data_IF_328154738576
#
_entry.id   IF_328154738576
#
_cell.length_a   1.000
_cell.length_b   1.000
_cell.length_c   1.000
_cell.angle_alpha   90.00
_cell.angle_beta   90.00
_cell.angle_gamma   90.00
#
_symmetry.space_group_name_H-M   'P 1'
#
loop_
_entity.id
_entity.type
_entity.pdbx_description
1 polymer ?
#
# COMPACT_ATOMS: atom_id res chain seq x y z
N UNK A 1 -2.60 8.32 -40.03
CA UNK A 1 -2.94 7.06 -39.54
C UNK A 1 -2.25 6.47 -39.17
N UNK A 2 -1.13 5.88 -39.72
CA UNK A 2 -0.17 4.71 -38.76
C UNK A 2 0.97 5.44 -38.16
N UNK A 3 1.55 7.18 -38.77
CA UNK A 3 2.49 7.43 -38.11
C UNK A 3 1.64 8.26 -36.51
N UNK A 4 0.18 8.53 -36.89
CA UNK A 4 -0.02 9.53 -35.45
C UNK A 4 -0.58 8.27 -34.93
N UNK A 5 -1.07 7.14 -35.18
CA UNK A 5 -1.07 6.16 -33.88
C UNK A 5 0.41 5.74 -32.99
N UNK A 6 1.34 5.73 -33.96
CA UNK A 6 2.58 5.35 -33.38
C UNK A 6 2.96 6.42 -32.36
N UNK A 7 2.83 7.85 -33.42
CA UNK A 7 3.37 8.92 -32.31
C UNK A 7 2.65 9.23 -31.29
N UNK A 8 1.23 9.12 -30.91
CA UNK A 8 0.25 9.14 -29.60
C UNK A 8 0.39 7.73 -29.18
N UNK A 9 1.03 6.78 -29.25
CA UNK A 9 1.18 5.46 -28.39
C UNK A 9 3.01 5.96 -27.98
N UNK A 10 3.50 6.08 -28.60
CA UNK A 10 5.35 6.22 -28.17
C UNK A 10 4.58 7.96 -27.35
N UNK A 11 4.41 8.74 -27.39
CA UNK A 11 4.43 10.17 -26.60
C UNK A 11 3.46 9.15 -25.26
N UNK A 12 2.61 8.83 -25.15
CA UNK A 12 1.83 8.84 -24.24
C UNK A 12 2.75 7.57 -22.74
N UNK A 13 2.57 6.72 -23.59
CA UNK A 13 3.91 5.82 -23.39
C UNK A 13 4.89 6.52 -22.66
N UNK A 14 5.53 7.75 -23.05
CA UNK A 14 6.71 7.97 -22.42
C UNK A 14 6.49 8.93 -21.28
N UNK A 15 5.37 9.79 -21.85
CA UNK A 15 4.86 10.84 -20.92
C UNK A 15 4.34 9.77 -19.79
N UNK A 16 4.12 8.76 -19.70
CA UNK A 16 3.22 8.03 -18.39
C UNK A 16 4.32 6.66 -17.79
N UNK A 17 5.79 7.08 -18.72
CA UNK A 17 6.51 5.73 -17.55
C UNK A 17 6.95 6.32 -16.27
N UNK A 18 6.35 5.42 -15.05
CA UNK A 18 6.95 5.69 -13.72
C UNK A 18 5.95 6.45 -12.86
N UNK A 19 4.68 6.68 -13.38
CA UNK A 19 3.92 7.68 -12.65
C UNK A 19 2.94 6.42 -11.61
N UNK A 20 2.22 7.83 -11.15
CA UNK A 20 1.59 7.76 -10.03
C UNK A 20 0.45 6.52 -10.44
N UNK A 21 0.47 6.33 -11.43
CA UNK A 21 -1.38 5.55 -11.79
C UNK A 21 -0.98 4.74 -12.27
N UNK A 22 0.29 4.23 -12.83
CA UNK A 22 0.69 2.94 -12.57
C UNK A 22 1.11 1.91 -11.09
N UNK A 23 1.22 3.12 -9.91
CA UNK A 23 1.46 2.61 -8.64
C UNK A 23 -0.18 2.30 -8.93
N UNK A 24 -1.39 3.06 -8.59
CA UNK A 24 -2.53 2.73 -8.62
C UNK A 24 -2.81 1.74 -9.43
N UNK A 25 -2.88 1.15 -11.23
CA UNK A 25 -2.71 0.43 -11.42
C UNK A 25 -2.34 -1.42 -10.65
N UNK A 26 -1.13 -1.48 -10.31
CA UNK A 26 -0.49 -2.31 -8.97
C UNK A 26 -1.11 -2.22 -8.22
N UNK A 27 -1.77 -1.38 -7.53
CA UNK A 27 -2.48 -1.65 -6.31
C UNK A 27 -4.03 -2.07 -6.50
N UNK A 28 -4.74 -2.27 -7.87
CA UNK A 28 -5.63 -2.39 -7.67
C UNK A 28 -5.30 -3.98 -8.26
N UNK A 29 -4.15 -4.33 -9.20
CA UNK A 29 -3.69 -5.35 -9.35
C UNK A 29 -3.66 -6.56 -7.85
N UNK A 30 -3.64 -6.23 -6.96
CA UNK A 30 -3.54 -6.76 -5.41
C UNK A 30 -4.49 -7.16 -5.25
N UNK A 31 -5.36 -6.71 -5.91
CA UNK A 31 -7.03 -6.41 -5.30
C UNK A 31 -8.14 -7.83 -6.07
N UNK A 32 -7.90 -7.31 -7.57
CA UNK A 32 -8.39 -7.19 -8.43
C UNK A 32 -8.03 -8.42 -9.47
N UNK A 33 -8.44 -9.55 -10.21
CA UNK A 33 -7.79 -9.69 -11.34
C UNK A 33 -7.47 -9.20 -12.38
N UNK A 34 -5.95 -9.52 -13.04
CA UNK A 34 -5.62 -8.42 -13.85
C UNK A 34 -6.39 -8.14 -15.17
N UNK A 35 -6.88 -8.98 -15.86
CA UNK A 35 -8.22 -9.07 -16.63
C UNK A 35 -8.99 -7.85 -16.56
N UNK A 36 -10.11 -7.35 -15.31
CA UNK A 36 -10.80 -6.77 -14.87
C UNK A 36 -10.36 -5.47 -14.33
N UNK A 37 -8.76 -5.34 -14.08
CA UNK A 37 -8.28 -4.30 -13.58
C UNK A 37 -7.31 -3.45 -15.43
N UNK A 38 -7.34 -4.21 -15.98
CA UNK A 38 -6.70 -3.48 -17.32
C UNK A 38 -8.15 -3.34 -18.28
N UNK A 39 -9.14 -4.06 -17.88
CA UNK A 39 -10.62 -3.86 -18.61
C UNK A 39 -10.81 -2.00 -18.03
N UNK A 40 -10.55 -1.65 -16.55
CA UNK A 40 -11.18 -0.94 -16.23
C UNK A 40 -10.14 0.23 -16.63
N UNK A 41 -8.94 -0.16 -16.62
CA UNK A 41 -7.92 1.05 -17.49
C UNK A 41 -8.14 1.37 -18.65
N UNK A 42 -8.79 0.61 -19.66
CA UNK A 42 -9.37 0.72 -20.66
C UNK A 42 -10.01 1.66 -20.77
N UNK A 43 -11.42 1.32 -20.31
CA UNK A 43 -12.43 2.07 -20.11
C UNK A 43 -12.47 3.42 -19.36
N UNK A 44 -11.87 3.83 -18.47
CA UNK A 44 -11.03 4.80 -17.96
C UNK A 44 -10.42 5.66 -18.69
N UNK A 45 -9.33 5.45 -19.27
CA UNK A 45 -8.39 6.28 -20.34
C UNK A 45 -9.08 6.37 -21.14
N UNK A 46 -10.20 5.68 -22.02
CA UNK A 46 -10.51 5.71 -22.99
C UNK A 46 -11.65 6.66 -23.14
N UNK A 47 -12.67 6.94 -21.74
CA UNK A 47 -13.25 8.04 -21.57
C UNK A 47 -12.53 9.77 -21.11
N UNK A 48 -11.32 9.46 -20.94
CA UNK A 48 -10.09 10.50 -20.40
C UNK A 48 -9.81 11.23 -21.68
N UNK A 49 -8.82 9.86 -22.35
CA UNK A 49 -8.33 10.50 -23.64
C UNK A 49 -9.77 10.99 -24.76
N UNK A 50 -10.49 10.03 -24.78
CA UNK A 50 -11.71 10.72 -25.30
C UNK A 50 -12.42 11.70 -25.46
N UNK A 51 -12.36 12.28 -23.85
CA UNK A 51 -12.92 13.86 -23.98
C UNK A 51 -11.77 14.77 -24.37
N UNK A 52 -10.13 14.32 -24.04
CA UNK A 52 -9.84 15.33 -24.23
C UNK A 52 -9.38 15.30 -26.14
N UNK A 53 -9.60 14.08 -26.78
CA UNK A 53 -9.02 14.30 -28.11
C UNK A 53 -10.18 14.65 -29.20
N UNK A 54 -11.58 15.11 -28.34
CA UNK A 54 -12.98 15.21 -28.78
C UNK A 54 -12.44 16.88 -28.64
N UNK A 55 -11.89 17.31 -27.55
CA UNK A 55 -11.84 18.73 -27.18
C UNK A 55 -10.71 19.40 -27.98
N UNK A 56 -9.91 18.38 -28.47
CA UNK A 56 -8.62 19.36 -28.46
C UNK A 56 -9.39 18.95 -30.68
N UNK A 57 -9.87 18.47 -30.90
CA UNK A 57 -10.42 18.54 -32.24
C UNK A 57 -11.15 19.28 -32.83
N UNK A 58 -12.02 19.83 -31.62
CA UNK A 58 -13.11 21.06 -31.50
C UNK A 58 -12.61 22.13 -31.41
N UNK A 59 -11.49 22.56 -30.52
CA UNK A 59 -10.51 23.49 -30.24
C UNK A 59 -9.46 24.23 -30.63
N UNK A 60 -8.59 23.19 -31.51
CA UNK A 60 -7.56 23.80 -32.66
C UNK A 60 -7.91 24.87 -33.31
N UNK A 61 -9.29 24.84 -33.99
CA UNK A 61 -9.75 25.98 -34.86
C UNK A 61 -9.88 27.36 -34.37
N UNK A 62 -9.41 27.50 -32.96
CA UNK A 62 -10.09 28.68 -32.33
C UNK A 62 -9.15 29.23 -31.21
N UNK A 63 -8.03 28.40 -30.84
CA UNK A 63 -7.36 28.65 -29.83
C UNK A 63 -5.53 28.54 -30.37
N UNK A 64 -4.78 29.47 -30.17
CA UNK A 64 -3.76 29.38 -30.70
C UNK A 64 -2.46 28.22 -30.13
N UNK A 65 -1.64 27.48 -31.05
CA UNK A 65 -1.02 26.33 -30.09
C UNK A 65 -0.20 26.82 -29.12
N UNK A 66 0.64 28.39 -28.65
CA UNK A 66 1.18 28.62 -28.18
C UNK A 66 0.70 28.96 -26.80
N UNK A 67 -0.59 29.57 -26.88
CA UNK A 67 -1.12 29.34 -25.79
C UNK A 67 -1.39 28.35 -24.59
N UNK A 68 -1.65 27.26 -25.63
CA UNK A 68 -2.09 25.61 -25.07
C UNK A 68 -0.72 25.22 -24.32
N UNK A 69 0.48 25.47 -24.99
CA UNK A 69 1.82 25.13 -24.62
C UNK A 69 2.28 26.35 -23.28
N UNK A 70 1.51 26.92 -22.94
CA UNK A 70 1.87 28.16 -21.85
C UNK A 70 1.07 27.71 -21.33
N UNK A 71 -0.39 27.11 -20.92
CA UNK A 71 -1.33 26.97 -20.10
C UNK A 71 -0.63 25.57 -19.43
N UNK A 72 -0.07 24.71 -20.59
CA UNK A 72 0.31 23.46 -20.29
C UNK A 72 1.51 23.64 -19.03
N UNK A 73 2.32 24.32 -19.86
CA UNK A 73 4.02 24.26 -19.21
C UNK A 73 3.58 25.02 -17.51
N UNK A 74 2.53 25.96 -17.26
CA UNK A 74 2.48 26.49 -16.38
C UNK A 74 1.60 25.37 -14.94
N UNK A 75 0.91 24.21 -15.60
CA UNK A 75 0.04 23.56 -14.86
C UNK A 75 1.06 22.24 -14.38
N UNK A 76 1.81 22.06 -15.60
CA UNK A 76 3.39 21.04 -15.37
C UNK A 76 4.38 22.13 -13.43
N UNK A 77 4.76 23.19 -13.43
CA UNK A 77 5.28 23.66 -12.44
C UNK A 77 4.10 23.38 -11.18
N UNK A 78 3.24 23.82 -11.54
CA UNK A 78 1.97 23.80 -10.79
C UNK A 78 1.98 22.49 -10.01
N UNK A 79 1.91 21.62 -10.46
CA UNK A 79 2.04 19.73 -10.37
C UNK A 79 3.14 19.67 -9.75
N UNK A 80 4.16 20.06 -10.24
CA UNK A 80 5.50 19.83 -9.08
C UNK A 80 5.66 20.11 -8.19
N UNK A 81 5.28 21.24 -7.36
CA UNK A 81 4.97 22.22 -6.26
C UNK A 81 4.20 21.89 -6.05
N UNK A 82 3.03 21.43 -6.18
CA UNK A 82 2.60 20.55 -5.05
C UNK A 82 2.49 19.21 -5.14
N UNK A 83 3.07 18.52 -5.90
CA UNK A 83 3.65 16.52 -5.57
C UNK A 83 4.80 16.76 -4.49
N UNK A 84 5.87 18.17 -4.74
CA UNK A 84 6.85 17.77 -3.70
C UNK A 84 6.38 18.90 -2.59
N UNK A 85 5.63 19.67 -2.43
CA UNK A 85 4.88 20.22 -1.09
C UNK A 85 3.84 19.37 -0.50
N UNK A 86 3.72 18.28 -0.91
CA UNK A 86 2.54 17.71 0.25
C UNK A 86 3.51 16.67 0.60
N UNK A 87 3.78 16.99 2.05
CA UNK A 87 4.37 16.28 3.49
C UNK A 87 3.62 15.13 3.61
N UNK A 88 4.11 13.82 3.55
CA UNK A 88 3.25 12.46 3.85
C UNK A 88 2.13 11.70 4.93
N UNK A 89 1.01 12.84 5.26
CA UNK A 89 0.50 12.61 5.48
C UNK A 89 -1.24 12.97 4.84
N UNK A 90 -1.28 12.31 3.12
CA UNK A 90 -2.18 11.80 2.60
C UNK A 90 -2.20 10.22 2.44
N UNK A 91 -2.82 9.64 3.56
CA UNK A 91 -3.34 8.39 3.30
C UNK A 91 -4.62 8.46 2.54
N UNK A 92 -4.62 8.99 1.11
CA UNK A 92 -5.69 8.44 0.67
C UNK A 92 -6.58 7.54 1.39
N UNK A 93 -7.61 7.22 1.93
CA UNK A 93 -8.78 6.17 2.06
C UNK A 93 -9.30 5.51 1.04
N UNK A 94 -8.54 4.36 0.79
CA UNK A 94 -9.46 3.18 -0.38
C UNK A 94 -10.57 2.36 0.02
N UNK A 95 -11.41 3.55 0.17
CA UNK A 95 -12.61 3.06 0.47
C UNK A 95 -13.16 0.99 0.02
N UNK A 96 -13.32 0.81 0.84
CA UNK A 96 -13.71 -0.34 1.41
C UNK A 96 -15.51 -0.77 1.28
N UNK A 97 -15.50 -1.41 -0.16
CA UNK A 97 -16.62 -2.70 0.07
C UNK A 97 -16.71 -3.71 -1.12
N UNK A 98 -16.72 -5.04 -0.79
CA UNK A 98 -17.00 -6.14 -1.78
C UNK A 98 -18.02 -6.35 -2.66
N UNK A 99 -17.56 -6.71 -3.52
CA UNK A 99 -18.33 -7.64 -4.15
C UNK A 99 -17.95 -7.96 -5.99
N UNK A 100 -17.22 -8.74 -6.16
CA UNK A 100 -16.30 -9.09 -7.95
C UNK A 100 -17.36 -8.52 -9.08
N UNK A 101 -18.14 -7.76 -8.87
CA UNK A 101 -19.23 -7.01 -9.47
C UNK A 101 -18.86 -5.16 -9.75
N UNK A 102 -17.80 -5.04 -8.95
CA UNK A 102 -17.17 -3.59 -8.73
C UNK A 102 -16.39 -3.01 -9.38
N UNK A 103 -15.37 -3.98 -9.32
CA UNK A 103 -14.43 -3.98 -9.64
C UNK A 103 -13.71 -3.30 -10.82
N UNK A 104 -14.47 -3.63 -12.08
CA UNK A 104 -14.15 -2.51 -13.20
C UNK A 104 -14.47 -1.02 -13.39
N UNK A 105 -15.52 -0.81 -12.50
CA UNK A 105 -15.97 0.48 -12.36
C UNK A 105 -15.13 1.52 -11.55
N UNK A 106 -14.94 0.27 -10.20
CA UNK A 106 -13.50 0.93 -9.34
C UNK A 106 -12.85 1.32 -10.11
N UNK A 107 -11.98 0.51 -11.11
CA UNK A 107 -10.62 1.01 -11.53
C UNK A 107 -10.96 1.97 -12.59
N UNK A 108 -12.07 1.56 -13.58
CA UNK A 108 -12.38 2.89 -14.38
C UNK A 108 -12.59 4.22 -13.77
N UNK A 109 -13.63 4.64 -12.80
CA UNK A 109 -13.58 5.98 -12.26
C UNK A 109 -12.37 6.38 -11.18
N UNK A 110 -11.34 5.42 -11.11
CA UNK A 110 -10.12 6.04 -10.31
C UNK A 110 -9.22 6.49 -11.25
N UNK A 111 -9.29 5.17 -12.40
CA UNK A 111 -8.46 5.60 -13.66
C UNK A 111 -9.10 7.74 -14.37
N UNK A 112 -10.14 7.24 -14.95
CA UNK A 112 -10.90 8.25 -15.02
C UNK A 112 -10.89 9.73 -14.38
N UNK A 113 -10.90 9.64 -13.12
CA UNK A 113 -10.78 10.88 -12.62
C UNK A 113 -9.37 11.11 -12.04
N UNK A 114 -8.50 10.11 -11.51
CA UNK A 114 -7.19 10.02 -11.49
C UNK A 114 -6.35 11.12 -12.69
N UNK A 115 -6.62 11.04 -13.49
CA UNK A 115 -6.34 11.56 -14.86
C UNK A 115 -6.84 12.81 -15.56
N UNK A 116 -8.03 13.51 -14.77
CA UNK A 116 -8.50 14.20 -14.84
C UNK A 116 -7.55 15.41 -14.79
N UNK A 117 -7.50 16.40 -16.31
CA UNK A 117 -6.36 17.51 -16.43
C UNK A 117 -4.58 17.30 -15.99
N UNK A 118 -4.64 15.87 -16.26
CA UNK A 118 -3.06 15.61 -16.06
C UNK A 118 -2.17 15.77 -17.57
N UNK A 119 -0.75 15.88 -17.62
CA UNK A 119 -0.05 15.73 -18.89
C UNK A 119 -0.39 14.56 -19.98
N UNK A 120 -1.22 13.59 -19.34
CA UNK A 120 -1.41 12.58 -20.89
C UNK A 120 -3.17 13.17 -21.77
N UNK A 121 -3.82 14.00 -21.02
CA UNK A 121 -4.82 14.72 -20.82
C UNK A 121 -4.44 15.55 -22.17
N UNK A 122 -3.46 16.57 -21.69
CA UNK A 122 -2.80 17.50 -22.39
C UNK A 122 -2.16 17.14 -23.61
N UNK A 123 -1.28 16.15 -23.47
CA UNK A 123 -0.71 15.55 -24.82
C UNK A 123 -1.63 14.83 -25.99
N UNK A 124 -2.95 14.21 -25.32
CA UNK A 124 -4.16 13.80 -26.51
C UNK A 124 -4.33 14.87 -27.12
N UNK A 125 -5.08 16.23 -26.18
CA UNK A 125 -5.71 17.40 -27.00
C UNK A 125 -5.10 17.77 -27.95
N UNK A 126 -3.45 17.87 -27.83
CA UNK A 126 -2.57 18.67 -28.33
C UNK A 126 -2.07 17.81 -29.70
N UNK A 127 -1.79 16.35 -29.33
CA UNK A 127 -2.22 15.27 -30.53
C UNK A 127 -3.00 15.50 -31.40
N UNK A 128 -4.45 15.89 -30.95
CA UNK A 128 -5.98 16.10 -31.56
C UNK A 128 -5.99 16.94 -32.39
N UNK A 129 -5.14 18.46 -32.01
CA UNK A 129 -5.72 19.31 -32.56
C UNK A 129 -4.94 19.58 -34.29
N UNK A 130 -3.88 18.85 -34.12
CA UNK A 130 -2.67 18.81 -35.79
C UNK A 130 -3.40 17.57 -36.36
N UNK A 131 -4.43 16.48 -36.25
CA UNK A 131 -4.41 15.14 -36.50
C UNK A 131 -5.73 15.10 -37.26
N UNK A 132 -5.21 14.58 -38.64
CA UNK A 132 -6.22 14.42 -40.27
C UNK A 132 -7.28 13.09 -39.26
N UNK A 133 -6.43 12.01 -38.48
CA UNK A 133 -7.71 10.81 -37.89
C UNK A 133 -7.38 11.28 -36.48
N UNK A 134 -8.43 11.78 -35.85
CA UNK A 134 -8.79 12.21 -33.84
C UNK A 134 -8.66 10.80 -33.61
N UNK A 135 -9.61 10.20 -34.36
CA UNK A 135 -9.82 8.68 -33.36
C UNK A 135 -8.94 7.66 -33.42
N UNK A 136 -7.81 7.98 -34.40
CA UNK A 136 -6.81 6.81 -34.45
C UNK A 136 -5.84 7.42 -33.29
N UNK A 137 -5.32 8.69 -33.06
CA UNK A 137 -4.72 9.43 -32.07
C UNK A 137 -5.73 8.54 -30.75
N UNK A 138 -6.94 8.85 -30.49
CA UNK A 138 -7.73 7.84 -29.32
C UNK A 138 -6.82 6.86 -29.13
N UNK A 139 -7.02 5.93 -30.17
CA UNK A 139 -6.51 4.52 -30.63
C UNK A 139 -4.93 4.45 -29.83
N UNK A 140 -4.51 5.05 -30.68
CA UNK A 140 -2.81 5.09 -29.97
C UNK A 140 -2.63 6.06 -28.40
N UNK A 141 -3.14 6.88 -28.00
CA UNK A 141 -3.09 7.11 -26.82
C UNK A 141 -3.74 6.04 -25.72
N UNK A 142 -4.72 5.46 -25.93
CA UNK A 142 -5.49 4.55 -24.93
C UNK A 142 -4.19 3.40 -25.27
N UNK A 143 -3.89 2.72 -25.95
CA UNK A 143 -2.82 1.66 -26.25
C UNK A 143 -1.48 1.92 -25.50
N UNK A 144 -1.07 3.28 -25.27
CA UNK A 144 0.12 3.73 -25.03
C UNK A 144 0.30 3.90 -23.06
N UNK A 145 -0.99 3.56 -23.02
CA UNK A 145 -1.54 3.92 -21.87
C UNK A 145 -1.80 2.50 -21.02
N UNK A 146 -2.35 1.56 -21.76
CA UNK A 146 -2.15 0.18 -21.65
C UNK A 146 -1.28 -0.55 -21.40
N UNK A 147 -0.13 -0.28 -22.27
CA UNK A 147 1.11 -0.53 -22.39
C UNK A 147 2.14 -0.27 -21.10
N UNK A 148 2.16 1.02 -20.55
CA UNK A 148 2.43 1.32 -19.51
C UNK A 148 2.11 0.67 -18.20
N UNK A 149 0.78 0.48 -18.40
CA UNK A 149 -0.03 0.05 -17.15
C UNK A 149 0.31 -1.56 -16.97
N UNK A 150 0.19 -2.46 -17.80
CA UNK A 150 1.03 -3.53 -17.98
C UNK A 150 2.12 -3.76 -17.77
N UNK A 151 2.90 -2.80 -18.21
CA UNK A 151 4.43 -3.07 -17.97
C UNK A 151 4.61 -2.89 -16.23
N UNK A 152 3.54 -1.93 -15.80
CA UNK A 152 3.99 -1.21 -14.71
C UNK A 152 3.64 -2.07 -13.58
N UNK A 153 2.60 -3.12 -13.80
CA UNK A 153 1.63 -3.96 -12.67
C UNK A 153 3.01 -5.03 -13.10
N UNK A 154 3.47 -5.55 -14.26
CA UNK A 154 4.28 -6.56 -14.21
C UNK A 154 5.73 -6.27 -13.24
N UNK A 155 6.24 -5.40 -13.66
CA UNK A 155 7.54 -4.89 -12.92
C UNK A 155 6.93 -4.89 -11.54
N UNK A 156 5.65 -4.54 -11.06
CA UNK A 156 5.55 -4.11 -9.42
C UNK A 156 5.15 -5.57 -9.20
N UNK A 157 4.52 -6.30 -9.75
CA UNK A 157 4.26 -8.10 -9.47
C UNK A 157 5.52 -8.46 -9.03
N UNK A 158 6.69 -8.11 -9.72
CA UNK A 158 8.02 -8.32 -9.07
C UNK A 158 9.28 -7.81 -8.55
N UNK A 159 8.93 -6.18 -8.47
CA UNK A 159 9.67 -5.74 -7.54
C UNK A 159 9.06 -5.81 -5.88
N UNK A 160 7.97 -5.86 -5.45
CA UNK A 160 7.04 -5.40 -4.38
C UNK A 160 7.82 -4.40 -3.81
N UNK A 161 7.50 -3.89 -2.30
CA UNK A 161 7.36 -3.13 -1.41
C UNK A 161 8.91 -2.30 -1.16
N UNK A 162 10.18 -2.25 -2.62
CA UNK A 162 11.27 -2.06 -2.55
C UNK A 162 10.98 -0.36 -3.30
N UNK A 163 10.37 0.16 -3.48
CA UNK A 163 10.92 1.51 -4.15
C UNK A 163 10.09 2.70 -2.80
N UNK A 164 10.41 3.18 -2.31
CA UNK A 164 10.51 4.23 -0.95
C UNK A 164 9.53 5.15 -1.53
N UNK A 165 8.23 5.87 -1.58
CA UNK A 165 7.26 7.19 -1.52
C UNK A 165 8.14 8.11 -2.31
N UNK A 166 8.61 8.58 -1.00
CA UNK A 166 9.73 9.28 -1.12
C UNK A 166 10.42 9.64 -2.60
N UNK A 167 11.03 8.54 -2.68
CA UNK A 167 11.82 8.63 -4.46
C UNK A 167 11.25 8.72 -5.79
N UNK A 168 9.89 8.46 -4.98
CA UNK A 168 9.15 8.35 -6.71
C UNK A 168 8.40 9.63 -6.41
N UNK A 169 7.97 10.45 -5.38
CA UNK A 169 7.76 12.00 -5.65
C UNK A 169 9.00 12.84 -6.44
N UNK A 170 9.90 12.32 -5.70
CA UNK A 170 11.17 12.96 -6.68
C UNK A 170 11.22 12.85 -7.35
N UNK A 171 11.29 12.03 -7.99
CA UNK A 171 11.09 11.16 -9.39
C UNK A 171 10.67 12.43 -10.44
N UNK A 172 8.85 12.12 -9.69
CA UNK A 172 7.94 12.98 -10.82
C UNK A 172 7.73 14.68 -10.39
N UNK A 173 8.10 14.74 -9.87
CA UNK A 173 8.38 16.44 -8.91
C UNK A 173 9.12 17.17 -10.03
N UNK A 174 10.99 15.99 -10.20
CA UNK A 174 11.61 16.33 -11.11
C UNK A 174 11.52 16.41 -12.50
N UNK A 175 10.95 15.31 -13.30
CA UNK A 175 10.11 15.54 -14.58
C UNK A 175 8.85 16.14 -14.39
N UNK A 176 8.69 16.98 -13.84
CA UNK A 176 7.07 17.92 -14.25
C UNK A 176 7.98 18.98 -14.06
N UNK A 177 9.12 19.48 -13.13
CA UNK A 177 9.72 20.66 -12.87
C UNK A 177 10.39 21.21 -14.56
N UNK A 178 11.31 20.01 -14.86
CA UNK A 178 11.74 20.17 -15.89
C UNK A 178 11.19 20.22 -17.48
N UNK A 179 10.25 19.76 -17.58
CA UNK A 179 9.15 19.72 -18.59
C UNK A 179 8.10 20.69 -18.81
N UNK A 180 7.92 20.99 -17.49
CA UNK A 180 6.74 22.51 -17.15
C UNK A 180 8.11 24.06 -17.62
N UNK A 181 9.04 24.10 -16.90
CA UNK A 181 10.21 25.14 -17.21
C UNK A 181 10.16 25.32 -18.63
N UNK A 182 10.49 23.99 -19.25
CA UNK A 182 11.37 23.74 -20.56
C UNK A 182 9.91 24.30 -21.51
N UNK A 183 8.55 23.71 -21.33
CA UNK A 183 7.50 24.23 -22.36
C UNK A 183 7.51 26.05 -22.18
N UNK A 184 6.99 26.19 -20.74
CA UNK A 184 6.94 27.41 -20.34
C UNK A 184 7.62 28.26 -21.20
N UNK A 185 9.31 28.30 -21.01
CA UNK A 185 10.09 28.73 -21.70
C UNK A 185 10.22 29.07 -23.46
N UNK A 186 9.72 27.97 -23.91
CA UNK A 186 9.74 27.60 -25.14
C UNK A 186 8.60 28.20 -25.66
N UNK A 187 7.64 28.06 -25.20
CA UNK A 187 6.10 28.46 -25.55
C UNK A 187 5.99 30.18 -25.69
N UNK A 188 6.63 31.39 -24.75
CA UNK A 188 6.33 32.06 -24.14
C UNK A 188 6.24 33.24 -25.32
N UNK A 189 5.49 34.39 -25.84
CA UNK A 189 5.69 35.06 -26.84
C UNK A 189 6.31 36.02 -26.95
N UNK A 190 7.28 36.76 -27.77
CA UNK A 190 8.42 37.83 -27.29
C UNK A 190 7.28 38.89 -26.57
N UNK A 191 6.35 39.14 -26.81
CA UNK A 191 5.43 40.18 -25.76
C UNK A 191 5.54 40.05 -24.65
N UNK A 192 5.82 38.60 -23.77
CA UNK A 192 5.87 37.93 -22.66
C UNK A 192 7.53 38.35 -22.21
N UNK A 193 8.09 38.55 -22.65
CA UNK A 193 9.47 37.93 -22.09
C UNK A 193 9.72 39.87 -21.60
N UNK A 194 8.76 40.44 -20.84
CA UNK A 194 9.11 41.68 -20.04
C UNK A 194 9.79 41.34 -18.64
N UNK A 195 10.58 41.99 -18.34
CA UNK A 195 11.12 41.75 -16.47
C UNK A 195 10.25 41.39 -15.67
N UNK A 196 9.27 41.89 -15.28
CA UNK A 196 8.28 41.52 -14.43
C UNK A 196 7.79 39.92 -14.54
N UNK A 197 7.48 39.18 -15.78
CA UNK A 197 6.89 38.03 -16.18
C UNK A 197 8.18 36.92 -16.17
N UNK A 198 9.58 37.27 -16.61
CA UNK A 198 11.00 36.69 -16.22
C UNK A 198 11.09 36.38 -15.12
N UNK A 199 10.63 37.53 -14.45
CA UNK A 199 10.90 37.30 -12.64
C UNK A 199 9.78 36.27 -12.18
N UNK A 200 9.11 36.41 -12.25
CA UNK A 200 7.76 35.47 -11.77
C UNK A 200 8.15 34.18 -12.20
N UNK A 201 8.36 33.77 -13.48
CA UNK A 201 8.97 32.45 -14.14
C UNK A 201 10.07 32.01 -13.11
N UNK A 202 11.16 32.88 -12.78
CA UNK A 202 12.27 32.45 -12.15
C UNK A 202 12.10 32.74 -10.74
N UNK A 203 10.83 32.67 -10.31
CA UNK A 203 10.62 32.73 -8.54
C UNK A 203 9.46 31.58 -8.34
N UNK A 204 9.20 31.34 -9.49
CA UNK A 204 8.23 29.89 -9.26
C UNK A 204 8.96 28.79 -10.09
N UNK A 205 9.83 28.64 -10.58
CA UNK A 205 10.84 27.34 -10.93
C UNK A 205 11.94 27.11 -9.68
N UNK A 206 12.35 28.64 -9.32
CA UNK A 206 13.46 28.43 -7.69
C UNK A 206 12.23 27.90 -6.61
N UNK A 207 11.48 28.11 -6.40
CA UNK A 207 10.29 27.94 -5.51
C UNK A 207 10.16 26.05 -5.66
N UNK A 208 9.55 25.48 -7.27
CA UNK A 208 10.19 24.54 -7.40
C UNK A 208 11.61 23.39 -7.20
N UNK A 209 12.55 23.85 -7.83
CA UNK A 209 14.02 23.62 -7.06
C UNK A 209 14.22 23.52 -6.11
N UNK A 210 13.61 24.69 -4.95
CA UNK A 210 14.11 24.68 -3.87
C UNK A 210 13.43 23.54 -2.72
N UNK A 211 12.13 23.24 -3.51
CA UNK A 211 11.14 21.83 -2.81
C UNK A 211 11.70 20.80 -3.40
N UNK A 212 12.12 20.79 -4.41
CA UNK A 212 12.74 19.28 -4.82
C UNK A 212 13.85 19.18 -3.82
N UNK A 213 15.22 20.10 -3.62
CA UNK A 213 16.15 20.14 -3.03
C UNK A 213 15.68 19.42 -2.05
N UNK A 214 15.07 19.94 -0.84
CA UNK A 214 14.07 19.41 0.21
C UNK A 214 13.70 17.77 -0.09
N UNK A 215 13.01 17.33 -0.67
CA UNK A 215 12.23 16.60 -0.99
C UNK A 215 13.08 15.53 -1.43
N UNK A 216 14.53 15.81 -1.66
CA UNK A 216 15.74 15.29 -2.32
C UNK A 216 16.43 15.06 -0.94
N UNK A 217 16.66 15.82 -0.14
CA UNK A 217 17.13 16.02 0.88
C UNK A 217 16.20 14.92 2.62
N UNK A 218 15.01 15.31 2.19
CA UNK A 218 13.94 14.07 3.07
C UNK A 218 14.08 12.41 2.44
N UNK A 219 14.22 12.59 0.99
CA UNK A 219 14.59 11.42 0.51
C UNK A 219 16.10 10.54 0.77
N UNK A 220 17.04 11.17 0.76
CA UNK A 220 18.71 10.86 1.18
C UNK A 220 18.61 10.65 2.56
N UNK A 221 18.16 11.68 3.67
CA UNK A 221 18.06 11.56 4.90
C UNK A 221 17.49 10.23 5.37
N UNK A 222 15.95 10.13 4.83
CA UNK A 222 15.55 9.03 4.92
C UNK A 222 15.87 7.73 4.34
N UNK A 223 17.35 7.56 4.73
CA UNK A 223 18.27 6.00 4.82
C UNK A 223 17.34 5.40 5.88
N UNK A 224 16.91 4.70 5.65
CA UNK A 224 16.48 3.65 6.86
C UNK A 224 15.15 4.59 8.12
N UNK A 225 14.32 5.27 7.33
CA UNK A 225 13.05 5.47 8.07
C UNK A 225 12.63 4.10 8.51
N UNK A 226 12.79 3.27 9.67
CA UNK A 226 12.34 2.08 9.64
C UNK A 226 11.31 2.54 10.43
N UNK A 227 10.07 2.08 9.61
CA UNK A 227 8.70 1.71 9.40
C UNK A 227 8.26 0.89 10.16
N UNK A 228 6.91 1.44 11.15
CA UNK A 228 6.31 1.13 12.01
C UNK A 228 6.06 -0.76 11.38
N UNK A 229 5.95 -1.06 10.19
CA UNK A 229 6.05 -2.53 9.75
C UNK A 229 7.51 -3.58 10.23
N UNK A 230 8.83 -2.59 10.03
CA UNK A 230 9.94 -3.27 11.02
C UNK A 230 9.56 -3.82 12.48
N UNK A 231 8.85 -2.60 13.32
CA UNK A 231 8.99 -2.82 14.48
C UNK A 231 8.04 -3.50 14.79
N UNK A 232 6.85 -3.85 14.24
CA UNK A 232 5.72 -5.04 13.86
C UNK A 232 6.46 -6.21 13.53
N UNK A 233 7.18 -6.82 12.91
CA UNK A 233 8.00 -7.52 12.41
C UNK A 233 8.85 -7.67 13.45
N UNK A 234 9.62 -6.79 13.62
CA UNK A 234 10.76 -7.10 15.15
C UNK A 234 10.06 -7.64 16.09
N UNK A 235 9.06 -7.23 16.69
CA UNK A 235 7.87 -7.58 17.63
C UNK A 235 7.18 -8.97 17.55
N UNK A 236 6.72 -9.68 16.14
CA UNK A 236 6.26 -10.60 15.75
C UNK A 236 7.39 -11.22 15.85
N UNK A 237 8.29 -11.51 15.62
CA UNK A 237 9.87 -12.84 15.14
C UNK A 237 9.95 -12.56 16.69
N UNK A 238 10.26 -11.51 17.46
CA UNK A 238 10.39 -11.41 19.58
C UNK A 238 9.72 -12.43 19.74
N UNK A 239 8.37 -12.40 19.42
CA UNK A 239 7.01 -12.86 20.15
C UNK A 239 6.92 -14.37 19.31
N UNK A 240 7.37 -14.94 18.16
CA UNK A 240 7.34 -16.09 17.90
C UNK A 240 8.33 -17.21 18.43
N UNK A 241 9.76 -16.35 18.62
CA UNK A 241 11.17 -17.12 19.36
C UNK A 241 10.21 -17.57 20.94
N UNK A 242 10.05 -16.46 21.34
CA UNK A 242 9.23 -16.66 22.75
C UNK A 242 8.69 -17.81 22.70
N UNK A 243 7.62 -17.42 21.86
CA UNK A 243 6.22 -18.15 22.06
C UNK A 243 6.77 -20.32 21.60
N UNK A 244 8.04 -20.13 20.81
CA UNK A 244 8.60 -21.81 20.13
C UNK A 244 8.91 -22.36 21.31
N UNK A 245 9.83 -21.54 22.65
CA UNK A 245 10.76 -21.91 23.68
C UNK A 245 8.96 -22.34 24.72
N UNK A 246 8.38 -21.56 24.58
CA UNK A 246 6.87 -21.98 25.80
C UNK A 246 6.23 -23.26 25.04
N UNK A 247 6.04 -23.05 23.80
CA UNK A 247 5.11 -24.77 22.60
C UNK A 247 5.94 -25.60 23.55
N UNK A 248 7.67 -25.81 23.53
CA UNK A 248 8.29 -26.91 23.64
C UNK A 248 8.15 -26.99 25.18
N UNK A 249 8.11 -26.28 26.07
CA UNK A 249 7.92 -26.68 27.46
C UNK A 249 6.52 -27.22 27.52
N UNK A 250 5.36 -26.57 26.91
CA UNK A 250 3.92 -26.96 27.48
C UNK A 250 4.12 -28.56 27.02
N UNK A 251 4.85 -29.01 26.03
CA UNK A 251 4.69 -30.33 25.51
C UNK A 251 5.75 -31.40 25.92
N UNK A 252 4.89 -32.09 27.26
CA UNK A 252 5.23 -33.02 27.81
C UNK A 252 5.51 -34.37 27.39
N UNK A 253 5.40 -34.55 26.05
CA UNK A 253 5.56 -35.73 25.03
C UNK A 253 4.28 -37.04 25.29
N UNK A 254 4.48 -37.80 24.57
CA UNK A 254 3.84 -39.30 24.22
C UNK A 254 3.33 -40.13 25.76
N UNK A 255 4.31 -40.13 26.35
CA UNK A 255 3.62 -40.33 28.03
C UNK A 255 2.69 -39.84 28.08
N UNK A 256 2.27 -38.81 28.28
CA UNK A 256 1.17 -38.07 28.59
C UNK A 256 -0.29 -37.79 27.84
N UNK A 257 0.63 -37.92 26.44
CA UNK A 257 -1.01 -37.40 25.37
C UNK A 257 -1.16 -38.29 24.78
N UNK A 258 -0.75 -40.07 24.98
CA UNK A 258 -0.72 -41.16 24.24
C UNK A 258 -0.42 -40.96 23.26
N UNK A 259 -0.37 -40.36 22.27
CA UNK A 259 -0.16 -40.37 20.53
C UNK A 259 -0.19 -38.99 20.12
N UNK A 260 1.04 -39.10 19.62
CA UNK A 260 1.69 -37.07 19.02
C UNK A 260 0.64 -37.62 17.57
N UNK A 261 -0.45 -36.06 17.06
CA UNK A 261 -1.23 -35.83 16.30
C UNK A 261 -0.56 -34.73 15.41
N UNK A 262 0.76 -34.21 15.40
CA UNK A 262 1.42 -33.54 14.68
C UNK A 262 0.53 -31.87 14.92
N UNK A 263 0.51 -31.60 13.47
CA UNK A 263 -0.42 -30.18 13.87
C UNK A 263 -1.47 -30.29 14.45
N UNK A 264 -2.57 -31.04 14.55
CA UNK A 264 -3.78 -31.94 14.95
C UNK A 264 -4.23 -31.43 16.05
N UNK A 265 -3.05 -31.54 17.25
CA UNK A 265 -3.42 -30.65 18.12
C UNK A 265 -3.43 -29.82 18.62
N UNK A 266 -3.77 -29.34 20.09
CA UNK A 266 -3.45 -27.74 20.56
C UNK A 266 -1.95 -27.24 20.21
N UNK A 267 -1.26 -27.73 20.95
CA UNK A 267 0.14 -28.08 21.13
C UNK A 267 0.91 -27.98 19.22
N UNK A 268 0.39 -28.43 18.66
CA UNK A 268 1.56 -28.96 17.27
C UNK A 268 0.69 -27.66 15.94
N UNK A 269 -0.64 -27.54 16.44
CA UNK A 269 -0.92 -26.19 15.77
C UNK A 269 -0.61 -24.96 16.04
N UNK A 270 0.07 -24.64 17.33
CA UNK A 270 0.41 -23.50 17.85
C UNK A 270 2.15 -23.53 17.94
N UNK A 271 2.70 -24.67 17.24
CA UNK A 271 4.08 -24.77 16.71
C UNK A 271 4.18 -24.91 15.45
N UNK A 272 2.78 -24.89 14.49
CA UNK A 272 2.99 -24.19 13.11
C UNK A 272 2.33 -23.05 13.04
N UNK A 273 1.74 -22.35 13.44
CA UNK A 273 1.83 -21.09 13.45
C UNK A 273 2.66 -20.26 14.05
N UNK A 274 3.66 -20.85 15.35
CA UNK A 274 5.28 -20.05 15.29
C UNK A 274 5.95 -20.00 14.37
N UNK A 275 6.39 -21.33 13.51
CA UNK A 275 6.82 -21.36 12.44
C UNK A 275 6.54 -20.34 10.98
N UNK A 276 5.17 -20.01 11.05
CA UNK A 276 4.57 -19.50 10.37
C UNK A 276 4.86 -17.84 10.07
N UNK A 277 4.81 -17.23 11.33
CA UNK A 277 5.12 -15.91 11.83
C UNK A 277 7.02 -15.82 11.35
N UNK A 278 7.93 -16.97 11.62
CA UNK A 278 9.16 -16.86 11.25
C UNK A 278 9.75 -17.02 9.65
N UNK A 279 8.52 -17.18 8.94
CA UNK A 279 8.91 -17.05 7.50
C UNK A 279 9.54 -15.40 7.01
N UNK A 280 9.63 -15.35 5.73
CA UNK A 280 10.11 -13.95 5.38
C UNK A 280 8.72 -13.42 5.00
N UNK A 281 7.71 -13.82 4.25
CA UNK A 281 6.40 -13.33 4.18
C UNK A 281 5.50 -14.66 4.84
N UNK A 282 4.80 -13.72 6.06
CA UNK A 282 3.76 -14.79 6.62
C UNK A 282 2.48 -15.26 6.02
N UNK A 283 2.11 -16.32 5.42
CA UNK A 283 0.52 -16.00 4.97
C UNK A 283 0.10 -17.09 6.34
N UNK A 284 -0.45 -16.08 7.00
CA UNK A 284 -1.17 -16.67 8.07
C UNK A 284 -3.16 -16.41 7.50
N UNK A 285 -3.27 -17.60 6.65
CA UNK A 285 -4.83 -17.85 6.50
C UNK A 285 -5.67 -18.39 7.64
N UNK A 286 -6.65 -17.14 7.95
CA UNK A 286 -7.95 -17.43 8.37
C UNK A 286 -8.44 -19.29 9.06
N UNK A 287 -8.07 -19.63 8.11
CA UNK A 287 -8.72 -21.18 8.11
C UNK A 287 -8.39 -22.90 8.25
N UNK A 288 -7.88 -22.50 9.99
CA UNK A 288 -7.69 -23.49 10.35
C UNK A 288 -8.39 -23.38 12.07
N UNK A 289 -8.81 -22.59 12.18
CA UNK A 289 -9.78 -22.37 13.62
C UNK A 289 -11.66 -23.95 12.74
N UNK A 290 -11.35 -24.98 13.59
CA UNK A 290 -12.25 -25.65 13.81
C UNK A 290 -12.78 -26.29 12.44
N UNK A 291 -12.57 -27.66 12.31
CA UNK A 291 -13.55 -28.90 12.79
C UNK A 291 -12.86 -29.61 13.29
N UNK A 292 -11.18 -30.14 12.98
CA UNK A 292 -10.60 -31.38 13.34
C UNK A 292 -9.13 -31.30 14.28
N UNK A 293 -9.34 -29.87 15.04
CA UNK A 293 -8.49 -30.26 16.43
C UNK A 293 -8.85 -30.60 17.71
N UNK A 294 -7.64 -31.28 18.35
CA UNK A 294 -8.07 -31.81 19.38
C UNK A 294 -7.53 -31.33 20.82
N UNK A 295 -8.42 -31.23 21.77
CA UNK A 295 -7.67 -30.65 22.95
C UNK A 295 -7.88 -31.21 24.35
N UNK A 296 -6.81 -31.65 24.76
CA UNK A 296 -6.54 -32.49 25.62
C UNK A 296 -6.40 -31.60 26.72
N UNK A 297 -7.17 -31.72 27.37
CA UNK A 297 -7.72 -30.62 29.00
C UNK A 297 -6.38 -31.61 30.23
N UNK A 298 -6.15 -30.83 30.92
CA UNK A 298 -5.64 -31.30 32.10
C UNK A 298 -4.16 -32.34 32.21
N UNK A 299 -3.86 -32.21 30.80
CA UNK A 299 -2.34 -32.54 30.59
C UNK A 299 -1.50 -31.83 30.30
N UNK A 300 -1.41 -30.41 30.43
CA UNK A 300 -0.94 -29.61 30.33
C UNK A 300 -0.08 -28.85 31.78
N UNK A 301 0.64 -28.39 31.50
CA UNK A 301 1.09 -27.59 32.74
C UNK A 301 0.54 -25.99 32.60
N UNK A 302 -0.27 -25.83 33.84
CA UNK A 302 -0.79 -24.82 34.15
C UNK A 302 -0.47 -23.31 34.23
N UNK A 303 0.83 -23.65 34.44
CA UNK A 303 1.57 -22.37 35.63
C UNK A 303 2.37 -22.06 33.94
N UNK A 304 2.42 -22.62 33.29
CA UNK A 304 3.24 -22.43 31.53
C UNK A 304 2.37 -22.04 30.78
N UNK A 305 1.08 -22.66 30.71
CA UNK A 305 0.10 -21.94 29.78
C UNK A 305 -0.64 -20.58 30.08
N UNK A 306 -0.71 -20.59 31.72
CA UNK A 306 -1.29 -18.90 32.32
C UNK A 306 0.17 -18.04 31.47
N UNK A 307 1.61 -18.48 32.03
CA UNK A 307 2.29 -17.41 31.83
C UNK A 307 2.41 -17.57 30.21
N UNK A 308 2.27 -18.44 29.24
CA UNK A 308 2.28 -18.19 27.91
C UNK A 308 1.11 -17.33 27.15
N UNK A 309 -0.12 -17.59 27.78
CA UNK A 309 -1.15 -16.19 27.72
C UNK A 309 -0.94 -15.09 28.26
N UNK A 310 -0.46 -14.62 29.16
CA UNK A 310 -0.09 -13.78 29.63
C UNK A 310 0.66 -12.45 28.79
N UNK A 311 2.26 -13.35 28.44
CA UNK A 311 3.02 -13.16 27.02
C UNK A 311 2.10 -12.59 25.76
N UNK A 312 0.86 -13.76 25.79
CA UNK A 312 0.12 -13.10 24.44
C UNK A 312 -0.48 -11.63 24.37
N UNK A 313 -1.02 -11.91 25.80
CA UNK A 313 -2.13 -10.77 25.68
C UNK A 313 -0.94 -9.33 25.65
N UNK A 314 -0.30 -9.21 26.49
CA UNK A 314 1.21 -8.16 26.27
C UNK A 314 1.62 -7.93 25.23
N UNK A 315 1.58 -9.11 23.93
CA UNK A 315 2.16 -8.65 22.79
C UNK A 315 1.05 -8.59 22.20
N UNK A 316 -0.29 -8.79 21.93
CA UNK A 316 -1.22 -8.03 21.71
C UNK A 316 -1.64 -6.75 21.81
N UNK A 317 -1.09 -5.97 22.78
CA UNK A 317 -1.26 -4.50 22.97
C UNK A 317 -0.35 -3.67 22.11
N UNK A 318 0.74 -4.28 21.65
CA UNK A 318 1.47 -3.58 20.90
C UNK A 318 1.34 -4.21 19.48
N UNK A 319 1.03 -4.76 19.16
CA UNK A 319 0.86 -5.49 17.74
C UNK A 319 -0.72 -5.03 17.18
N UNK A 320 -0.89 -4.57 15.97
CA UNK A 320 -1.90 -4.25 15.52
C UNK A 320 -2.20 -4.98 14.51
N UNK A 321 -3.52 -5.63 14.60
CA UNK A 321 -3.87 -6.99 13.75
C UNK A 321 -3.25 -8.41 13.18
N UNK A 322 -2.60 -8.62 14.41
CA UNK A 322 -1.96 -9.73 14.46
C UNK A 322 -2.92 -11.02 14.71
N UNK A 323 -3.42 -11.71 13.59
CA UNK A 323 -4.47 -12.45 13.39
C UNK A 323 -3.27 -14.22 13.83
N UNK A 324 -2.45 -14.05 13.73
CA UNK A 324 -1.54 -15.49 14.50
C UNK A 324 -1.38 -15.87 15.80
N UNK A 325 -0.95 -14.12 16.44
CA UNK A 325 -0.66 -13.95 18.23
C UNK A 325 -2.30 -13.89 18.65
N UNK A 326 -3.13 -13.91 17.77
CA UNK A 326 -4.70 -14.12 18.05
C UNK A 326 -5.12 -15.56 18.33
N UNK A 327 -4.59 -16.08 17.52
CA UNK A 327 -4.81 -17.75 17.01
C UNK A 327 -4.52 -18.39 18.14
N UNK A 328 -3.12 -17.88 18.63
CA UNK A 328 -2.38 -18.65 19.92
C UNK A 328 -3.00 -18.34 21.05
N UNK A 329 -3.60 -17.30 21.53
CA UNK A 329 -4.48 -16.48 22.18
C UNK A 329 -5.69 -17.78 22.85
N UNK A 330 -6.25 -17.63 21.51
CA UNK A 330 -7.66 -18.30 21.39
C UNK A 330 -7.45 -20.10 21.89
N UNK A 331 -6.43 -20.54 21.47
CA UNK A 331 -5.73 -21.99 21.85
C UNK A 331 -5.34 -21.76 23.34
N UNK A 332 -4.56 -21.06 23.81
CA UNK A 332 -4.44 -20.95 25.23
C UNK A 332 -5.40 -20.59 26.18
N UNK A 333 -6.57 -20.21 25.66
CA UNK A 333 -7.89 -20.30 26.25
C UNK A 333 -8.69 -21.24 26.59
N UNK A 334 -8.54 -22.01 25.58
CA UNK A 334 -9.71 -22.91 25.08
C UNK A 334 -8.50 -24.28 26.14
N UNK A 335 -7.70 -24.19 26.51
CA UNK A 335 -6.61 -24.99 27.21
C UNK A 335 -6.67 -24.62 28.61
N UNK A 336 -7.23 -23.51 28.96
CA UNK A 336 -7.45 -23.13 30.51
C UNK A 336 -8.57 -23.41 31.08
N UNK A 337 -9.58 -22.74 30.15
CA UNK A 337 -10.88 -22.49 30.72
C UNK A 337 -12.07 -22.97 29.51
N UNK A 338 -11.50 -23.78 28.17
CA UNK A 338 -12.41 -24.77 27.30
C UNK A 338 -13.42 -23.69 26.79
N UNK A 339 -13.29 -22.28 26.57
CA UNK A 339 -13.81 -21.38 26.38
C UNK A 339 -13.01 -20.14 25.55
N UNK A 340 -13.29 -19.15 24.46
CA UNK A 340 -12.20 -18.51 24.30
C UNK A 340 -13.05 -17.00 24.57
N UNK A 341 -12.54 -16.25 24.56
CA UNK A 341 -13.03 -14.38 25.29
C UNK A 341 -12.96 -13.08 24.02
N UNK A 342 -13.77 -12.40 23.51
CA UNK A 342 -13.59 -11.16 23.03
C UNK A 342 -12.68 -10.87 23.19
N UNK A 343 -11.06 -10.41 22.19
CA UNK A 343 -10.31 -9.13 22.18
C UNK A 343 -11.00 -8.17 22.93
N UNK A 344 -10.42 -6.92 23.97
CA UNK A 344 -10.78 -5.83 23.68
C UNK A 344 -10.03 -4.63 23.21
N UNK A 345 -8.83 -4.99 22.72
CA UNK A 345 -7.92 -3.91 23.09
C UNK A 345 -6.89 -3.69 23.72
N UNK A 346 -7.37 -4.31 25.13
CA UNK A 346 -6.23 -3.90 26.62
C UNK A 346 -6.25 -5.38 27.03
N UNK A 347 -5.40 -5.88 27.83
CA UNK A 347 -4.59 -7.14 28.50
C UNK A 347 -5.78 -7.24 29.79
N UNK A 348 -5.48 -6.11 30.44
CA UNK A 348 -5.95 -6.20 31.78
C UNK A 348 -7.58 -5.92 31.75
N UNK A 349 -8.47 -5.08 30.82
CA UNK A 349 -9.92 -5.25 30.46
C UNK A 349 -10.13 -6.76 30.39
N UNK A 350 -9.57 -7.48 29.00
CA UNK A 350 -9.61 -9.20 28.78
C UNK A 350 -9.47 -9.82 30.31
N UNK A 351 -8.92 -9.47 30.39
CA UNK A 351 -8.08 -10.63 31.77
C UNK A 351 -9.52 -10.28 33.18
N UNK A 352 -9.95 -9.14 33.39
CA UNK A 352 -10.98 -8.81 34.18
C UNK A 352 -12.06 -9.79 33.88
N UNK A 353 -12.96 -9.73 31.93
CA UNK A 353 -13.05 -10.86 31.60
C UNK A 353 -13.51 -12.36 32.06
N UNK A 354 -12.04 -12.80 32.21
CA UNK A 354 -11.68 -14.05 32.21
C UNK A 354 -11.93 -14.41 33.90
N UNK A 355 -11.59 -13.05 34.91
CA UNK A 355 -11.73 -13.41 35.83
C UNK A 355 -13.01 -13.61 36.69
N UNK A 356 -14.42 -12.75 36.14
CA UNK A 356 -15.92 -13.30 36.49
C UNK A 356 -15.98 -14.31 36.42
N UNK A 357 -15.19 -15.13 35.34
CA UNK A 357 -15.83 -16.85 35.53
C UNK A 357 -14.98 -18.02 36.06
N UNK A 358 -13.74 -17.34 36.25
CA UNK A 358 -12.55 -17.95 36.73
C UNK A 358 -11.93 -16.76 37.82
N UNK A 359 -12.24 -16.75 39.29
CA UNK A 359 -11.91 -15.69 40.00
C UNK A 359 -10.53 -16.50 40.37
N UNK A 360 -10.10 -17.42 40.31
CA UNK A 360 -8.75 -17.94 41.34
C UNK A 360 -7.57 -17.92 40.00
N UNK A 361 -7.86 -17.13 38.77
CA UNK A 361 -6.91 -16.72 37.70
C UNK A 361 -6.01 -15.51 37.59
N UNK A 362 -6.97 -14.63 38.61
CA UNK A 362 -6.45 -13.23 38.93
C UNK A 362 -4.79 -13.33 39.68
N UNK A 363 -4.78 -14.23 40.58
CA UNK A 363 -3.20 -14.45 41.19
C UNK A 363 -2.06 -15.06 40.19
N UNK A 364 -2.95 -15.93 39.56
CA UNK A 364 -2.20 -16.95 38.16
C UNK A 364 -1.51 -16.00 37.19
N UNK A 365 -2.33 -14.72 37.44
CA UNK A 365 -1.70 -13.98 36.07
C UNK A 365 -1.25 -12.72 36.77
N UNK A 366 -1.34 -12.55 37.62
CA UNK A 366 -0.37 -11.66 38.24
C UNK A 366 1.05 -12.18 38.56
N UNK A 367 1.30 -13.36 38.86
CA UNK A 367 2.24 -13.83 39.46
C UNK A 367 3.29 -14.35 37.76
N UNK A 368 2.37 -14.67 37.03
CA UNK A 368 2.60 -14.24 34.98
C UNK A 368 3.36 -13.48 35.01
N UNK A 369 2.58 -12.04 35.28
CA UNK A 369 3.09 -11.00 34.96
C UNK A 369 4.05 -10.45 35.46
N UNK A 370 4.01 -10.60 36.62
CA UNK A 370 5.37 -9.90 37.56
C UNK A 370 6.37 -11.09 37.00
N UNK A 371 6.57 -12.12 37.00
CA UNK A 371 7.69 -13.18 36.10
C UNK A 371 7.99 -12.90 34.72
N UNK A 372 7.36 -12.16 34.18
CA UNK A 372 7.65 -11.63 32.85
C UNK A 372 8.30 -9.75 32.91
N UNK A 373 7.53 -9.59 33.60
CA UNK A 373 8.60 -8.12 33.93
C UNK A 373 9.65 -8.39 34.72
N UNK A 374 10.19 -9.25 35.46
CA UNK A 374 11.37 -9.94 35.81
C UNK A 374 12.01 -9.78 34.89
N UNK A 375 11.74 -10.99 33.65
CA UNK A 375 12.63 -12.09 32.88
C UNK A 375 12.73 -11.11 32.26
N UNK A 376 12.64 -9.82 31.57
CA UNK A 376 12.87 -8.65 30.86
C UNK A 376 13.14 -7.69 31.71
N UNK A 377 13.87 -6.63 31.47
CA UNK A 377 13.82 -5.17 31.27
C UNK A 377 12.73 -4.34 30.75
N UNK A 378 12.04 -3.47 31.32
CA UNK A 378 10.72 -2.74 30.73
C UNK A 378 11.38 -2.12 29.62
N UNK A 379 10.64 -2.51 28.59
CA UNK A 379 10.57 -1.44 27.47
C UNK A 379 11.13 -0.65 26.90
#
# INVERSE_FOLDING_TARGET
MAREYLQALLFIFAAEMGDKTQILAMMFATRFPLSRVLLGIFIGSALNHGFAVAFGSLVGQWVPVHWLQMVAGAAFIGFAIWTLSASGEDGEEAAGAGRDRGAVATVASAFFVGELGDKTQLTAITLAVDAAFPLVVLLGTVSGMLATSSIGIFVGSKLGDRIPEEWIKVLSGTVFLVFGALKLAGAAPRSLLVPPAVLAYGLLVGAGILLLARAVGTALAGGVRRTAYRRAAEALRAYALQMEHSVERICRGVEHCGKCKGERCAIGYMRGLVREMMKERPELEESFLRENMEFIQGKFDRDLLSLSLSRTLSYMETLEDAKGVDAIRRVLEILLFDRTYPWKGNAREHVGVIILDFPGFEKEWEEAHEAEERSWGAP
#
